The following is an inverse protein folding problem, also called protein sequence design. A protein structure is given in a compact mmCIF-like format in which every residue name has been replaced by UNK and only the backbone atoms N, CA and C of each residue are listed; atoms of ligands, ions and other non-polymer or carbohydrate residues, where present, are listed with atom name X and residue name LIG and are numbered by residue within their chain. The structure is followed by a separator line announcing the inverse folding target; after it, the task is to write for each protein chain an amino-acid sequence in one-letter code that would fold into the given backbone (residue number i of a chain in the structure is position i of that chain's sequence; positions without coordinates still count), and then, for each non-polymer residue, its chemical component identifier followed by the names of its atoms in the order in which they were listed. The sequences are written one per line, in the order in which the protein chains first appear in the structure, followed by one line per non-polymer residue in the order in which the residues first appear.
data_IF_304700331716
#
_entry.id   IF_304700331716
#
_cell.length_a   1.000
_cell.length_b   1.000
_cell.length_c   1.000
_cell.angle_alpha   90.00
_cell.angle_beta   90.00
_cell.angle_gamma   90.00
#
_symmetry.space_group_name_H-M   'P 1'
#
loop_
_entity.id
_entity.type
_entity.pdbx_description
1 polymer ?
#
# COMPACT_ATOMS: atom_id res chain seq x y z
N UNK A 1 -16.74 -14.13 -24.32
CA UNK A 1 -17.40 -14.89 -23.43
C UNK A 1 -16.23 -14.80 -21.77
N UNK A 2 -16.61 -14.47 -20.76
CA UNK A 2 -15.22 -14.79 -19.86
C UNK A 2 -15.71 -16.07 -18.75
N UNK A 3 -14.52 -16.51 -18.66
CA UNK A 3 -14.62 -18.08 -17.75
C UNK A 3 -14.39 -17.27 -16.01
N UNK A 4 -13.91 -16.07 -15.90
CA UNK A 4 -14.13 -15.32 -14.59
C UNK A 4 -14.62 -14.42 -14.09
N UNK A 5 -14.78 -14.42 -13.23
CA UNK A 5 -15.23 -12.49 -12.12
C UNK A 5 -14.51 -11.41 -12.00
N UNK A 6 -15.03 -10.32 -12.51
CA UNK A 6 -13.80 -9.24 -11.84
C UNK A 6 -14.43 -8.14 -11.02
N UNK A 7 -13.97 -7.64 -10.18
CA UNK A 7 -14.88 -7.05 -9.50
C UNK A 7 -13.99 -5.58 -8.76
N UNK A 8 -15.11 -4.58 -9.26
CA UNK A 8 -13.92 -3.37 -9.06
C UNK A 8 -15.00 -2.81 -7.77
N UNK A 9 -13.79 -2.00 -6.65
CA UNK A 9 -14.27 -1.50 -5.54
C UNK A 9 -13.62 0.03 -5.68
N UNK A 10 -14.49 1.13 -5.52
CA UNK A 10 -13.78 2.73 -5.47
C UNK A 10 -12.84 2.66 -4.39
N UNK A 11 -12.04 3.32 -4.69
CA UNK A 11 -11.17 3.96 -3.21
C UNK A 11 -11.73 5.36 -2.54
N UNK A 12 -11.81 5.65 -1.54
CA UNK A 12 -12.15 7.05 -0.67
C UNK A 12 -10.98 6.99 0.23
N UNK A 13 -10.95 8.23 0.51
CA UNK A 13 -9.67 9.28 0.99
C UNK A 13 -10.67 10.13 2.49
N UNK A 14 -12.17 9.91 2.06
CA UNK A 14 -12.69 10.84 2.87
C UNK A 14 -12.50 10.71 4.10
N UNK A 15 -11.70 10.29 5.05
CA UNK A 15 -10.95 10.37 6.09
C UNK A 15 -9.62 11.86 6.59
N UNK A 16 -9.72 11.94 5.54
CA UNK A 16 -8.85 13.15 5.43
C UNK A 16 -10.16 14.81 5.06
N UNK A 17 -10.55 14.58 5.19
CA UNK A 17 -11.94 15.57 5.24
C UNK A 17 -12.80 15.73 6.42
N UNK A 18 -12.96 16.04 7.67
CA UNK A 18 -13.25 16.15 8.67
C UNK A 18 -14.52 17.02 8.61
N UNK A 19 -14.83 17.71 7.49
CA UNK A 19 -16.41 18.63 7.30
C UNK A 19 -17.11 18.30 6.67
N UNK A 20 -16.60 17.03 5.26
CA UNK A 20 -17.49 15.98 4.07
C UNK A 20 -18.05 15.29 5.19
N UNK A 21 -19.21 14.55 4.58
CA UNK A 21 -20.03 13.71 5.05
C UNK A 21 -19.65 12.63 4.49
N UNK A 22 -19.33 11.63 5.04
CA UNK A 22 -18.84 10.53 4.72
C UNK A 22 -20.16 9.25 3.98
N UNK A 23 -21.52 9.79 4.03
CA UNK A 23 -22.12 8.71 3.30
C UNK A 23 -21.79 9.00 1.57
N UNK A 24 -22.18 7.76 1.12
CA UNK A 24 -22.13 7.79 -0.58
C UNK A 24 -23.98 8.05 -1.13
N UNK A 25 -23.43 8.56 -2.08
CA UNK A 25 -24.87 8.60 -2.96
C UNK A 25 -24.41 8.79 -4.48
N UNK A 26 -25.17 9.94 -5.28
CA UNK A 26 -25.38 10.27 -6.76
C UNK A 26 -24.16 10.67 -7.05
N UNK A 27 -23.51 11.73 -6.49
CA UNK A 27 -22.10 12.38 -6.62
C UNK A 27 -21.00 12.03 -6.01
N UNK A 28 -20.27 11.53 -7.16
CA UNK A 28 -18.96 10.76 -6.73
C UNK A 28 -18.04 11.59 -5.90
N UNK A 29 -17.50 10.71 -5.06
CA UNK A 29 -16.54 11.50 -3.92
C UNK A 29 -15.56 10.18 -3.93
N UNK A 30 -15.22 9.41 -4.89
CA UNK A 30 -14.00 8.31 -4.92
C UNK A 30 -13.22 9.16 -5.52
N UNK A 31 -11.57 8.74 -5.08
CA UNK A 31 -10.55 9.41 -5.67
C UNK A 31 -9.43 8.13 -6.72
N UNK A 32 -10.32 7.24 -6.52
CA UNK A 32 -9.41 6.04 -7.37
C UNK A 32 -10.13 4.82 -7.04
N UNK A 33 -9.51 3.99 -7.93
CA UNK A 33 -10.55 2.07 -8.16
C UNK A 33 -9.61 1.31 -8.22
N UNK A 34 -9.99 0.20 -7.59
CA UNK A 34 -9.15 -0.86 -7.77
C UNK A 34 -10.26 -2.51 -8.91
N UNK A 35 -9.63 -3.13 -9.66
CA UNK A 35 -10.21 -4.05 -9.69
C UNK A 35 -9.59 -5.46 -9.47
N UNK A 36 -10.13 -6.24 -9.20
CA UNK A 36 -9.56 -7.86 -9.15
C UNK A 36 -10.51 -9.09 -9.68
N UNK A 37 -9.75 -9.78 -9.91
CA UNK A 37 -9.73 -11.08 -10.86
C UNK A 37 -9.74 -12.31 -10.39
N UNK A 38 -10.95 -13.09 -10.25
CA UNK A 38 -11.17 -14.66 -9.29
C UNK A 38 -12.46 -15.44 -10.08
N UNK A 39 -11.85 -16.97 -10.41
CA UNK A 39 -12.89 -17.80 -10.89
C UNK A 39 -14.05 -17.27 -9.84
N UNK A 40 -14.15 -17.46 -9.17
CA UNK A 40 -15.51 -17.39 -7.79
C UNK A 40 -15.71 -15.79 -7.55
N UNK A 41 -16.76 -14.88 -7.27
CA UNK A 41 -17.10 -13.91 -6.75
C UNK A 41 -16.30 -13.67 -5.59
N UNK A 42 -16.42 -14.67 -4.69
CA UNK A 42 -15.53 -14.69 -3.43
C UNK A 42 -14.57 -13.88 -3.21
N UNK A 43 -13.87 -14.77 -4.24
CA UNK A 43 -11.94 -14.47 -4.56
C UNK A 43 -11.67 -13.62 -5.31
N UNK A 44 -12.62 -13.08 -5.89
CA UNK A 44 -12.19 -11.38 -6.81
C UNK A 44 -12.59 -10.38 -5.42
N UNK A 45 -13.53 -10.40 -5.04
CA UNK A 45 -14.28 -9.42 -3.91
C UNK A 45 -13.03 -9.63 -2.37
N UNK A 46 -12.69 -10.80 -2.11
CA UNK A 46 -11.73 -10.64 -1.74
C UNK A 46 -10.48 -9.53 -1.51
N UNK A 47 -10.02 -10.38 -2.32
CA UNK A 47 -8.81 -9.48 -3.46
C UNK A 47 -8.97 -7.99 -3.42
N UNK A 48 -10.08 -7.78 -4.37
CA UNK A 48 -10.65 -6.29 -4.21
C UNK A 48 -10.33 -5.23 -3.06
N UNK A 49 -11.13 -6.10 -1.66
CA UNK A 49 -10.94 -5.56 -0.68
C UNK A 49 -9.48 -5.20 0.00
N UNK A 50 -8.67 -6.10 -0.24
CA UNK A 50 -7.10 -5.93 -0.15
C UNK A 50 -6.54 -5.12 -0.50
N UNK A 51 -7.13 -4.72 -2.04
CA UNK A 51 -6.62 -3.81 -2.90
C UNK A 51 -6.67 -2.16 -2.82
N UNK A 52 -7.79 -2.17 -2.54
CA UNK A 52 -8.55 -0.84 -2.05
C UNK A 52 -7.91 -0.24 -0.56
N UNK A 53 -7.11 -1.11 -0.16
CA UNK A 53 -6.97 -0.62 1.27
C UNK A 53 -5.40 -1.79 2.34
N UNK A 54 -4.65 -1.44 1.96
CA UNK A 54 -3.55 -2.27 2.76
C UNK A 54 -3.97 -2.53 4.04
N UNK A 55 -4.17 -1.72 4.77
CA UNK A 55 -4.83 -1.78 6.30
C UNK A 55 -5.81 -2.95 6.54
N UNK A 56 -6.65 -3.68 5.56
CA UNK A 56 -7.78 -4.32 5.40
C UNK A 56 -7.32 -5.99 4.89
N UNK A 57 -7.62 -6.72 5.55
CA UNK A 57 -7.12 -7.95 5.04
C UNK A 57 -8.52 -9.35 4.24
N UNK A 58 -9.44 -8.39 4.13
CA UNK A 58 -10.83 -8.77 3.42
C UNK A 58 -11.81 -8.39 4.20
N UNK A 59 -12.71 -9.07 3.49
CA UNK A 59 -13.82 -9.21 4.07
C UNK A 59 -14.09 -9.45 5.76
N UNK A 60 -13.66 -8.55 6.18
CA UNK A 60 -13.10 -8.80 8.01
C UNK A 60 -14.80 -8.36 8.46
N UNK A 61 -15.22 -9.12 9.49
CA UNK A 61 -16.53 -8.62 10.69
C UNK A 61 -15.96 -8.24 12.15
N UNK A 62 -14.56 -7.75 11.82
CA UNK A 62 -14.06 -7.28 13.25
C UNK A 62 -13.37 -5.60 12.87
N UNK A 63 -13.61 -5.50 11.96
CA UNK A 63 -13.15 -3.77 11.51
C UNK A 63 -13.95 -2.78 11.90
N UNK A 64 -15.44 -3.41 12.21
CA UNK A 64 -16.47 -2.29 12.12
C UNK A 64 -17.30 -2.73 13.01
N UNK A 65 -18.23 -2.33 14.26
CA UNK A 65 -19.09 -3.08 14.73
C UNK A 65 -20.79 -2.95 14.22
N UNK A 66 -21.64 -3.64 14.01
CA UNK A 66 -22.56 -3.39 13.28
C UNK A 66 -23.37 -2.50 14.05
N UNK A 67 -23.83 -1.40 12.61
CA UNK A 67 -24.71 0.09 12.75
C UNK A 67 -25.66 0.05 11.57
N UNK A 68 -27.01 -0.48 11.72
CA UNK A 68 -27.97 -0.83 10.88
C UNK A 68 -28.16 0.88 10.02
N UNK A 69 -27.90 2.00 10.65
CA UNK A 69 -27.62 3.32 9.74
C UNK A 69 -26.86 3.11 8.52
N UNK A 70 -25.61 2.72 8.85
CA UNK A 70 -24.92 2.64 7.73
C UNK A 70 -25.35 1.66 6.84
N UNK A 71 -25.88 0.41 7.14
CA UNK A 71 -26.67 -0.31 6.22
C UNK A 71 -27.76 0.33 5.12
N UNK A 72 -28.65 1.67 5.96
CA UNK A 72 -29.51 1.87 5.44
C UNK A 72 -29.04 3.22 4.55
N UNK A 73 -28.07 3.56 5.29
CA UNK A 73 -27.45 4.79 4.62
C UNK A 73 -25.50 4.66 4.57
N UNK A 74 -25.93 4.60 3.18
CA UNK A 74 -24.57 3.80 2.35
C UNK A 74 -22.84 5.04 2.90
N UNK A 75 -22.28 4.15 3.63
CA UNK A 75 -20.75 5.10 4.02
C UNK A 75 -19.44 4.02 2.51
N UNK A 76 -18.65 4.95 2.85
CA UNK A 76 -17.20 4.29 2.61
C UNK A 76 -16.87 2.91 3.12
N UNK A 77 -17.44 2.32 4.32
CA UNK A 77 -17.34 1.72 5.08
C UNK A 77 -18.38 0.33 5.29
N UNK A 78 -19.35 0.31 4.60
CA UNK A 78 -20.54 -0.16 4.57
C UNK A 78 -19.95 -1.45 4.21
N UNK A 79 -19.63 -1.85 3.49
CA UNK A 79 -18.98 -3.07 3.16
C UNK A 79 -18.27 -4.13 4.65
N UNK A 80 -17.64 -3.81 5.68
CA UNK A 80 -17.48 -3.93 6.83
C UNK A 80 -18.67 -4.28 7.82
N UNK A 81 -18.86 -3.52 8.25
CA UNK A 81 -20.62 -3.61 9.02
C UNK A 81 -21.31 -3.92 8.41
N UNK A 82 -21.47 -4.83 6.89
CA UNK A 82 -22.31 -5.59 6.58
C UNK A 82 -21.67 -7.17 6.65
N UNK A 83 -20.44 -7.39 6.97
CA UNK A 83 -19.58 -8.24 7.44
C UNK A 83 -19.96 -8.86 8.80
N UNK A 84 -19.70 -7.44 9.45
CA UNK A 84 -20.35 -7.46 11.04
C UNK A 84 -22.07 -8.09 11.40
N UNK A 85 -22.53 -7.77 10.67
CA UNK A 85 -23.90 -7.94 10.42
C UNK A 85 -23.72 -9.35 10.16
N UNK A 86 -23.44 -9.92 9.47
CA UNK A 86 -23.75 -11.36 8.69
C UNK A 86 -23.14 -12.42 10.19
N UNK A 87 -21.87 -11.58 10.59
CA UNK A 87 -21.54 -12.38 11.83
C UNK A 87 -21.75 -12.37 12.94
N UNK A 88 -22.89 -11.32 13.30
CA UNK A 88 -23.63 -11.48 14.13
C UNK A 88 -25.23 -12.55 13.85
N UNK A 89 -25.69 -12.97 12.73
CA UNK A 89 -26.30 -13.61 12.41
C UNK A 89 -27.62 -13.11 11.74
N UNK A 90 -27.15 -11.66 10.83
CA UNK A 90 -28.60 -11.24 10.67
C UNK A 90 -29.11 -12.41 9.29
N UNK A 91 -30.16 -11.94 9.12
CA UNK A 91 -30.89 -12.65 7.51
C UNK A 91 -30.65 -12.25 6.30
N UNK A 92 -30.59 -13.12 4.78
CA UNK A 92 -30.39 -12.17 3.76
C UNK A 92 -31.36 -11.52 3.80
N UNK A 93 -33.01 -11.75 4.11
CA UNK A 93 -34.23 -11.02 3.63
C UNK A 93 -33.59 -9.51 4.73
N UNK A 94 -33.40 -10.01 6.16
CA UNK A 94 -33.42 -8.06 6.70
C UNK A 94 -31.90 -7.52 6.02
N UNK A 95 -30.64 -7.88 5.74
CA UNK A 95 -29.54 -7.64 5.08
C UNK A 95 -30.41 -6.60 3.89
N UNK A 96 -30.55 -7.73 2.92
CA UNK A 96 -31.92 -6.94 1.44
C UNK A 96 -32.39 -6.00 1.91
N UNK A 97 -33.73 -5.97 2.55
CA UNK A 97 -34.49 -4.74 3.14
C UNK A 97 -33.37 -3.57 3.39
N UNK A 98 -32.27 -3.63 4.48
CA UNK A 98 -31.57 -2.76 4.99
C UNK A 98 -30.72 -2.00 3.26
N UNK A 99 -30.18 -2.96 2.80
CA UNK A 99 -29.06 -2.49 1.83
C UNK A 99 -29.51 -2.43 0.38
N UNK A 100 -30.67 -3.25 -0.04
CA UNK A 100 -31.08 -3.02 -1.32
C UNK A 100 -30.17 -4.06 -2.12
N UNK A 101 -28.81 -4.50 -1.98
CA UNK A 101 -28.00 -5.32 -2.51
C UNK A 101 -28.58 -6.85 -2.80
N UNK A 102 -28.42 -7.18 -3.96
CA UNK A 102 -28.98 -8.50 -4.52
C UNK A 102 -28.65 -9.31 -3.28
N UNK A 103 -29.32 -10.82 -2.99
CA UNK A 103 -29.31 -11.58 -2.35
C UNK A 103 -28.90 -12.49 -3.02
N UNK A 104 -28.33 -12.56 -4.06
CA UNK A 104 -27.24 -13.30 -4.38
C UNK A 104 -25.79 -12.90 -3.82
N UNK A 105 -25.70 -11.64 -4.01
CA UNK A 105 -24.25 -11.22 -3.23
C UNK A 105 -23.82 -11.33 -2.14
N UNK A 106 -25.04 -11.01 -1.06
CA UNK A 106 -24.97 -11.03 0.31
C UNK A 106 -24.87 -12.54 0.50
N UNK A 107 -25.45 -13.84 -0.17
CA UNK A 107 -25.65 -14.91 -0.06
C UNK A 107 -23.67 -15.20 0.13
N UNK A 108 -22.71 -14.76 -0.85
CA UNK A 108 -21.66 -14.92 -1.58
C UNK A 108 -20.61 -14.02 -0.39
N UNK A 109 -21.37 -13.03 0.39
CA UNK A 109 -21.11 -12.55 1.41
C UNK A 109 -20.59 -13.60 2.90
N UNK A 110 -21.73 -13.88 2.78
CA UNK A 110 -22.53 -14.70 4.20
C UNK A 110 -21.64 -16.19 3.89
N UNK A 111 -21.20 -16.78 2.83
CA UNK A 111 -20.06 -17.98 2.40
C UNK A 111 -18.53 -17.87 3.17
N UNK A 112 -18.17 -16.36 3.02
CA UNK A 112 -17.28 -16.04 3.74
C UNK A 112 -17.17 -16.11 4.69
N UNK A 113 -17.85 -15.17 5.83
CA UNK A 113 -18.44 -15.48 7.03
C UNK A 113 -18.29 -16.69 7.69
N UNK A 114 -19.10 -17.17 7.04
CA UNK A 114 -19.44 -18.38 7.88
C UNK A 114 -18.27 -19.87 7.08
N UNK A 115 -17.15 -19.73 6.24
CA UNK A 115 -15.94 -20.25 6.63
C UNK A 115 -14.95 -19.45 7.21
N UNK A 116 -14.77 -18.58 7.84
CA UNK A 116 -14.53 -17.30 9.09
C UNK A 116 -14.77 -17.92 10.21
N UNK A 117 -15.99 -18.41 10.57
CA UNK A 117 -16.28 -18.71 11.51
C UNK A 117 -15.84 -20.40 11.81
N UNK A 118 -15.67 -21.57 11.04
CA UNK A 118 -15.02 -22.57 10.29
C UNK A 118 -13.55 -22.78 10.98
N UNK A 119 -12.99 -21.20 10.14
CA UNK A 119 -11.40 -21.14 10.72
C UNK A 119 -10.93 -21.20 12.16
N UNK A 120 -11.82 -19.85 12.51
CA UNK A 120 -11.49 -19.56 13.99
C UNK A 120 -12.00 -21.42 15.03
N UNK A 121 -13.12 -21.72 14.66
CA UNK A 121 -13.10 -23.13 14.84
C UNK A 121 -12.24 -24.28 14.72
N UNK A 122 -11.64 -24.18 13.80
CA UNK A 122 -10.62 -25.72 13.30
C UNK A 122 -9.64 -24.94 14.31
N UNK A 123 -8.85 -23.69 14.32
CA UNK A 123 -7.83 -23.32 14.81
C UNK A 123 -6.66 -23.59 14.02
N UNK A 124 -5.39 -24.13 15.16
CA UNK A 124 -3.99 -24.75 14.34
C UNK A 124 -4.03 -26.05 13.57
N UNK A 125 -2.90 -25.95 12.63
CA UNK A 125 -3.28 -27.03 11.98
C UNK A 125 -4.07 -27.45 10.73
N UNK A 126 -4.50 -26.81 9.81
CA UNK A 126 -5.40 -26.78 9.02
C UNK A 126 -5.02 -27.74 7.86
N UNK A 127 -5.75 -28.54 7.65
CA UNK A 127 -5.77 -29.52 6.18
C UNK A 127 -5.60 -29.18 4.83
N UNK A 128 -5.00 -30.30 3.93
CA UNK A 128 -4.91 -29.63 2.54
C UNK A 128 -6.60 -28.78 2.10
N UNK A 129 -7.31 -29.84 2.13
CA UNK A 129 -8.49 -29.24 1.50
C UNK A 129 -9.42 -27.96 2.70
N UNK A 130 -8.94 -27.73 3.86
CA UNK A 130 -9.34 -26.63 4.28
C UNK A 130 -8.91 -25.72 4.18
N UNK A 131 -7.62 -25.42 4.05
CA UNK A 131 -6.70 -24.39 3.19
C UNK A 131 -6.75 -24.34 1.79
N UNK A 132 -7.14 -25.32 0.95
CA UNK A 132 -7.67 -25.01 -0.52
C UNK A 132 -8.88 -24.35 -0.51
N UNK A 133 -9.30 -24.79 -0.03
CA UNK A 133 -11.24 -24.22 0.15
C UNK A 133 -10.97 -22.69 1.15
N UNK A 134 -10.17 -22.22 1.87
CA UNK A 134 -10.11 -20.86 2.43
C UNK A 134 -8.95 -20.17 0.99
N UNK A 135 -8.14 -20.73 0.56
CA UNK A 135 -7.38 -19.79 -0.80
C UNK A 135 -8.66 -19.64 -2.27
N UNK A 136 -9.12 -20.75 -2.18
CA UNK A 136 -10.23 -20.31 -3.33
C UNK A 136 -11.39 -19.71 -2.77
N UNK A 137 -12.01 -19.46 -1.78
CA UNK A 137 -12.71 -18.05 -1.33
C UNK A 137 -11.97 -17.20 -1.35
N UNK A 138 -10.43 -16.81 -1.10
CA UNK A 138 -9.99 -15.55 -1.38
C UNK A 138 -9.52 -15.01 -0.53
N UNK A 139 -9.17 -15.59 0.61
CA UNK A 139 -8.88 -15.25 2.15
C UNK A 139 -6.96 -15.39 1.57
N UNK A 140 -6.88 -14.06 2.63
CA UNK A 140 -5.19 -14.14 2.34
C UNK A 140 -4.92 -14.49 3.52
N UNK A 141 -3.53 -15.09 3.36
CA UNK A 141 -2.80 -15.49 4.48
C UNK A 141 -2.89 -14.87 5.59
N UNK A 142 -2.81 -13.77 5.52
CA UNK A 142 -2.98 -12.74 6.95
C UNK A 142 -4.63 -12.96 7.54
N UNK A 143 -5.36 -13.24 6.88
CA UNK A 143 -6.41 -13.29 6.95
C UNK A 143 -6.88 -14.25 8.15
N UNK A 144 -6.42 -15.91 7.39
CA UNK A 144 -6.48 -17.12 7.79
C UNK A 144 -5.62 -17.02 9.02
N UNK A 145 -4.21 -15.72 9.20
CA UNK A 145 -3.69 -16.47 10.69
C UNK A 145 -4.09 -15.56 11.42
N UNK A 146 -4.66 -14.50 11.08
CA UNK A 146 -5.60 -13.85 12.73
C UNK A 146 -6.80 -15.05 12.76
N UNK A 147 -7.75 -15.58 12.26
CA UNK A 147 -8.62 -16.22 12.77
C UNK A 147 -8.41 -17.57 13.13
N UNK A 148 -7.14 -18.16 13.31
CA UNK A 148 -6.20 -19.56 13.75
C UNK A 148 -5.72 -18.97 14.79
N UNK A 149 -5.38 -17.76 15.17
CA UNK A 149 -4.55 -16.87 16.07
C UNK A 149 -3.40 -17.46 15.56
N UNK A 150 -1.87 -17.21 14.66
CA UNK A 150 -1.36 -17.37 13.98
C UNK A 150 -0.71 -16.35 13.18
N UNK A 151 0.88 -16.47 12.50
CA UNK A 151 1.87 -15.61 11.74
C UNK A 151 1.41 -15.66 10.41
N UNK A 152 1.10 -15.03 10.08
CA UNK A 152 0.59 -15.19 8.46
C UNK A 152 2.29 -15.75 7.59
N UNK A 153 3.14 -15.89 8.10
CA UNK A 153 4.11 -16.57 7.61
C UNK A 153 4.17 -17.76 7.59
N UNK A 154 3.72 -18.02 9.06
CA UNK A 154 3.88 -19.56 9.25
C UNK A 154 2.31 -20.30 8.97
N UNK A 155 1.32 -19.23 7.97
CA UNK A 155 0.17 -19.87 7.27
C UNK A 155 0.61 -20.29 5.85
N UNK A 156 1.64 -19.45 5.30
CA UNK A 156 2.35 -19.04 3.98
C UNK A 156 3.20 -20.64 3.79
N UNK A 157 4.24 -21.02 5.29
CA UNK A 157 5.24 -22.01 5.03
C UNK A 157 4.17 -23.24 5.02
N UNK A 158 2.78 -23.22 5.86
CA UNK A 158 2.26 -24.54 6.00
C UNK A 158 1.94 -24.62 4.35
N UNK A 159 1.43 -23.82 3.87
CA UNK A 159 0.24 -24.02 2.91
C UNK A 159 1.26 -24.13 1.89
N UNK A 160 2.66 -23.97 1.58
CA UNK A 160 3.85 -24.23 0.86
C UNK A 160 4.02 -25.66 0.43
N UNK A 161 4.43 -25.73 1.96
CA UNK A 161 4.30 -27.76 2.62
C UNK A 161 3.57 -28.43 2.13
N UNK A 162 2.16 -28.36 1.96
CA UNK A 162 1.40 -29.25 1.74
C UNK A 162 0.57 -28.87 0.52
N UNK A 163 1.92 -28.22 -0.71
CA UNK A 163 1.31 -27.97 -2.33
C UNK A 163 0.24 -27.33 -2.27
N UNK A 164 -0.42 -26.51 -1.61
CA UNK A 164 -1.29 -25.49 -1.75
C UNK A 164 -0.90 -24.29 -2.39
N UNK A 165 -0.89 -23.88 -3.60
CA UNK A 165 -0.06 -23.13 -4.03
C UNK A 165 -0.96 -22.25 -5.19
N UNK A 166 -0.89 -20.97 -6.24
CA UNK A 166 -2.01 -20.35 -6.88
C UNK A 166 -1.44 -21.26 -8.68
N UNK A 167 -2.37 -21.25 -9.33
CA UNK A 167 -1.99 -20.91 -10.32
C UNK A 167 -2.10 -20.21 -11.22
N UNK A 168 -1.38 -19.40 -12.62
CA UNK A 168 -1.72 -18.35 -13.32
C UNK A 168 -2.33 -19.07 -14.42
N UNK A 169 -3.50 -17.81 -14.41
CA UNK A 169 -4.12 -17.69 -16.26
C UNK A 169 -4.71 -16.46 -16.65
N UNK A 170 -4.79 -16.91 -18.11
CA UNK A 170 -4.90 -16.00 -19.35
C UNK A 170 -5.60 -15.29 -18.77
N UNK A 171 -6.08 -13.85 -19.58
CA UNK A 171 -7.50 -13.29 -19.74
C UNK A 171 -7.40 -13.30 -21.49
N UNK A 172 -8.56 -13.99 -21.87
CA UNK A 172 -8.26 -14.47 -23.28
C UNK A 172 -9.48 -13.88 -24.17
N UNK A 173 -10.01 -13.24 -23.54
CA UNK A 173 -11.61 -13.02 -23.92
C UNK A 173 -12.87 -14.14 -24.69
N UNK A 174 -12.19 -14.67 -24.58
CA UNK A 174 -12.91 -16.28 -25.28
C UNK A 174 -13.25 -17.54 -24.76
N UNK A 175 -12.64 -17.47 -23.46
CA UNK A 175 -13.31 -18.13 -22.15
C UNK A 175 -12.70 -20.08 -22.61
N UNK A 176 -11.31 -19.59 -23.31
CA UNK A 176 -10.08 -21.10 -23.77
C UNK A 176 -10.89 -21.22 -24.62
N UNK A 177 -11.96 -20.60 -25.52
CA UNK A 177 -12.65 -21.14 -26.81
C UNK A 177 -11.25 -21.40 -28.03
N UNK A 178 -10.16 -20.08 -28.01
CA UNK A 178 -8.99 -19.99 -28.40
C UNK A 178 -8.08 -19.62 -27.88
N UNK A 179 -6.63 -20.20 -28.33
CA UNK A 179 -5.38 -20.34 -27.22
C UNK A 179 -5.06 -18.69 -27.98
N UNK A 180 -5.04 -17.86 -26.57
CA UNK A 180 -4.54 -16.84 -25.74
C UNK A 180 -3.36 -16.25 -26.75
N UNK A 181 -2.87 -15.02 -27.41
CA UNK A 181 -2.11 -14.76 -27.19
C UNK A 181 -1.81 -13.24 -26.80
N UNK A 182 -2.62 -13.70 -25.75
CA UNK A 182 -2.61 -11.98 -24.45
C UNK A 182 -1.49 -12.66 -23.63
N UNK A 183 -1.01 -11.77 -23.02
CA UNK A 183 -0.04 -11.23 -21.67
C UNK A 183 -0.56 -10.91 -20.34
N UNK A 184 -1.95 -11.13 -20.27
CA UNK A 184 -3.00 -10.81 -19.03
C UNK A 184 -3.22 -11.58 -18.50
N UNK A 185 -2.85 -11.73 -17.22
CA UNK A 185 -2.62 -13.13 -16.27
C UNK A 185 -3.29 -12.13 -15.04
N UNK A 186 -3.82 -13.34 -14.39
CA UNK A 186 -4.10 -13.14 -12.80
C UNK A 186 -3.57 -14.77 -12.20
N UNK A 187 -3.44 -14.45 -10.51
CA UNK A 187 -3.68 -15.65 -9.91
C UNK A 187 -5.06 -16.23 -9.51
N UNK A 188 -5.02 -17.87 -9.58
CA UNK A 188 -5.93 -18.26 -8.89
C UNK A 188 -6.02 -19.65 -8.13
N UNK A 189 -6.52 -20.44 -6.72
CA UNK A 189 -6.65 -21.51 -7.02
C UNK A 189 -7.70 -22.38 -6.96
N UNK A 190 -8.31 -21.43 -8.03
CA UNK A 190 -9.08 -22.32 -8.61
C UNK A 190 -8.90 -22.75 -10.14
N UNK A 191 -8.04 -23.77 -9.79
CA UNK A 191 -7.50 -23.93 -11.72
C UNK A 191 -6.69 -25.34 -10.69
N UNK A 192 -6.31 -25.99 -11.81
CA UNK A 192 -5.32 -27.41 -11.79
C UNK A 192 -4.11 -27.38 -12.63
N UNK A 193 -3.62 -26.64 -13.08
CA UNK A 193 -3.01 -25.92 -14.26
C UNK A 193 -2.26 -24.78 -14.35
N UNK A 194 -1.15 -24.45 -14.83
CA UNK A 194 -1.07 -23.13 -15.43
C UNK A 194 -1.20 -22.77 -17.13
N UNK A 195 -1.52 -21.28 -17.62
CA UNK A 195 -2.08 -21.08 -19.02
C UNK A 195 -0.73 -20.80 -19.49
N UNK A 196 0.91 -20.91 -18.75
CA UNK A 196 2.08 -20.23 -19.24
C UNK A 196 2.89 -20.98 -18.90
N UNK A 197 4.17 -21.13 -19.50
CA UNK A 197 5.32 -21.27 -19.34
C UNK A 197 6.25 -20.37 -18.39
N UNK A 198 7.21 -21.14 -17.80
CA UNK A 198 8.19 -20.02 -16.91
C UNK A 198 9.27 -20.24 -17.15
N UNK A 199 10.08 -19.83 -18.41
CA UNK A 199 11.52 -19.66 -19.23
C UNK A 199 12.23 -19.31 -18.08
N UNK A 200 11.85 -18.30 -17.13
CA UNK A 200 12.68 -16.97 -16.37
C UNK A 200 13.15 -16.30 -17.01
N UNK A 201 14.56 -15.47 -16.66
CA UNK A 201 14.67 -14.28 -17.16
C UNK A 201 14.12 -13.06 -17.53
N UNK A 202 13.16 -13.04 -16.78
CA UNK A 202 12.36 -11.18 -16.83
C UNK A 202 12.78 -10.52 -16.13
N UNK A 203 12.49 -9.49 -15.62
CA UNK A 203 12.85 -8.55 -14.84
C UNK A 203 11.69 -7.76 -14.49
N UNK A 204 11.02 -7.93 -12.94
CA UNK A 204 9.85 -7.85 -12.52
C UNK A 204 9.96 -6.44 -12.05
N UNK A 205 8.66 -5.77 -12.56
CA UNK A 205 8.64 -3.92 -11.83
C UNK A 205 7.49 -4.02 -11.12
N UNK A 206 7.20 -3.72 -10.07
CA UNK A 206 5.97 -3.50 -9.25
C UNK A 206 5.39 -2.49 -9.25
N UNK A 207 3.80 -2.17 -9.65
CA UNK A 207 3.47 -0.81 -9.79
C UNK A 207 3.04 0.35 -8.73
N UNK A 208 2.13 1.02 -8.56
CA UNK A 208 1.83 1.85 -7.74
C UNK A 208 0.65 1.14 -6.67
N UNK A 209 -0.65 0.40 -7.78
CA UNK A 209 -1.64 -0.09 -6.94
C UNK A 209 -2.76 1.08 -7.47
N UNK A 210 -4.13 0.99 -6.00
CA UNK A 210 -4.28 2.15 -6.20
C UNK A 210 -4.69 3.59 -5.97
N UNK A 211 -4.59 4.52 -7.04
CA UNK A 211 -5.01 6.16 -6.91
C UNK A 211 -5.40 6.74 -5.46
N UNK A 212 -4.81 7.26 -4.57
CA UNK A 212 -5.35 7.69 -3.47
C UNK A 212 -4.81 9.46 -3.60
N UNK A 213 -5.43 10.04 -2.54
CA UNK A 213 -4.29 11.03 -2.41
C UNK A 213 -3.05 11.09 -1.45
N UNK A 214 -2.20 11.69 -2.62
CA UNK A 214 -0.44 11.44 -2.52
C UNK A 214 -0.37 10.65 -2.55
N UNK A 215 -0.74 9.80 -3.90
CA UNK A 215 -0.24 8.38 -4.79
C UNK A 215 -1.01 8.81 -5.95
N UNK A 216 -0.32 9.25 -6.92
CA UNK A 216 -1.50 8.73 -7.91
C UNK A 216 -0.47 8.33 -9.44
N UNK A 217 -0.92 9.17 -10.73
CA UNK A 217 -0.21 8.63 -11.88
C UNK A 217 1.17 8.99 -12.25
N UNK A 218 1.85 9.68 -11.06
CA UNK A 218 3.55 10.31 -11.07
C UNK A 218 4.07 8.86 -11.24
N UNK A 219 3.64 7.65 -10.27
CA UNK A 219 4.02 6.27 -9.97
C UNK A 219 3.89 5.60 -11.41
N UNK A 220 2.66 5.57 -11.81
CA UNK A 220 2.36 4.83 -12.77
C UNK A 220 3.22 5.17 -14.05
N UNK A 221 3.79 6.50 -14.13
CA UNK A 221 4.52 7.26 -15.35
C UNK A 221 5.91 6.92 -15.21
N UNK A 222 6.14 6.64 -13.50
CA UNK A 222 7.75 6.19 -13.31
C UNK A 222 7.83 4.66 -13.55
N UNK A 223 6.63 3.86 -14.16
CA UNK A 223 6.91 2.13 -14.15
C UNK A 223 6.36 2.02 -15.38
N UNK A 224 6.18 2.94 -16.03
CA UNK A 224 5.59 2.84 -17.43
C UNK A 224 7.19 3.55 -18.39
N UNK A 225 8.08 3.95 -17.37
CA UNK A 225 9.11 4.79 -17.98
C UNK A 225 10.43 3.29 -17.80
N UNK A 226 10.44 3.20 -16.49
CA UNK A 226 10.73 1.94 -16.40
C UNK A 226 10.88 1.05 -17.54
N UNK A 227 9.62 -0.30 -17.71
CA UNK A 227 8.82 -0.52 -18.33
C UNK A 227 9.98 -0.62 -20.26
N UNK A 228 9.41 0.64 -20.64
CA UNK A 228 9.77 1.25 -21.41
C UNK A 228 11.59 0.88 -22.31
N UNK A 229 12.15 1.53 -21.40
CA UNK A 229 13.82 1.52 -21.40
C UNK A 229 14.34 -0.02 -20.60
N UNK A 230 13.72 -0.85 -19.76
CA UNK A 230 13.94 -2.61 -19.63
C UNK A 230 14.14 -2.71 -21.19
N UNK A 231 12.36 -2.53 -22.08
CA UNK A 231 12.35 -3.15 -23.49
C UNK A 231 13.38 -2.94 -24.42
N UNK A 232 14.17 -0.94 -24.46
CA UNK A 232 14.64 -0.57 -25.13
C UNK A 232 16.23 -1.55 -24.99
N UNK A 233 16.59 -2.10 -23.88
CA UNK A 233 17.56 -2.78 -23.39
C UNK A 233 17.60 -4.45 -23.64
N UNK A 234 16.47 -4.83 -24.46
CA UNK A 234 16.12 -5.81 -24.62
C UNK A 234 15.99 -6.88 -23.87
N UNK A 235 15.43 -6.33 -22.79
CA UNK A 235 14.94 -7.34 -20.93
C UNK A 235 13.43 -7.45 -21.15
N UNK A 236 13.27 -8.79 -20.88
CA UNK A 236 11.81 -9.54 -21.29
C UNK A 236 10.95 -8.59 -19.56
N UNK A 237 10.26 -8.15 -19.83
CA UNK A 237 9.24 -7.38 -18.61
C UNK A 237 8.31 -7.77 -17.79
N UNK A 238 8.38 -8.47 -16.59
CA UNK A 238 6.75 -8.87 -15.56
C UNK A 238 6.58 -7.19 -15.09
N UNK A 239 5.35 -6.73 -15.32
CA UNK A 239 4.78 -5.67 -14.31
C UNK A 239 3.42 -6.61 -13.31
N UNK A 240 3.26 -5.92 -12.32
CA UNK A 240 2.36 -6.46 -11.56
C UNK A 240 1.66 -4.91 -10.42
N UNK A 241 0.36 -4.88 -11.43
CA UNK A 241 -0.55 -3.74 -10.73
C UNK A 241 -1.72 -4.61 -10.97
N UNK A 242 -3.06 -3.73 -10.46
CA UNK A 242 -4.19 -3.67 -10.28
C UNK A 242 -5.40 -2.49 -10.31
N UNK A 243 -4.69 -1.09 -10.96
CA UNK A 243 -5.68 -0.25 -11.04
C UNK A 243 -5.79 -0.42 -12.91
N UNK A 244 -7.21 -0.02 -12.86
CA UNK A 244 -7.91 -0.72 -14.38
C UNK A 244 -7.58 1.00 -15.02
N UNK A 245 -7.22 2.29 -14.11
CA UNK A 245 -7.46 3.47 -15.40
C UNK A 245 -5.49 3.71 -15.47
N UNK A 246 -4.39 2.55 -15.22
CA UNK A 246 -3.49 3.03 -15.56
C UNK A 246 -2.93 2.55 -17.03
N UNK A 247 -1.37 3.15 -17.76
CA UNK A 247 -0.91 2.62 -18.77
C UNK A 247 -0.29 1.08 -18.22
N UNK A 248 0.45 1.44 -17.03
CA UNK A 248 0.83 0.16 -17.15
C UNK A 248 -0.12 -0.91 -16.93
N UNK A 249 -1.33 -1.12 -16.35
CA UNK A 249 -1.82 -2.49 -16.83
C UNK A 249 -2.39 -2.44 -18.46
N UNK A 250 -1.78 -1.59 -19.25
CA UNK A 250 -2.06 -2.00 -20.74
C UNK A 250 -1.24 -3.21 -21.21
N UNK A 251 -1.49 -3.96 -21.64
CA UNK A 251 -1.67 -4.84 -22.46
C UNK A 251 -0.05 -4.69 -23.67
N UNK A 252 -0.06 -3.93 -23.54
CA UNK A 252 0.78 -3.58 -24.92
C UNK A 252 2.47 -3.05 -24.30
N UNK A 253 2.11 -2.83 -22.94
CA UNK A 253 3.55 -2.38 -22.26
C UNK A 253 4.46 -3.18 -21.55
N UNK A 254 4.23 -4.06 -21.21
CA UNK A 254 5.28 -5.23 -21.20
C UNK A 254 4.93 -6.67 -21.34
N UNK A 255 5.80 -7.49 -21.18
CA UNK A 255 6.10 -8.51 -21.95
C UNK A 255 4.73 -9.54 -20.94
N UNK A 256 4.51 -9.82 -19.86
CA UNK A 256 3.39 -10.96 -18.63
C UNK A 256 3.04 -9.00 -17.75
N UNK A 257 1.83 -9.16 -17.88
CA UNK A 257 0.95 -8.14 -17.08
C UNK A 257 0.18 -8.93 -16.12
N UNK A 258 0.71 -9.48 -14.79
CA UNK A 258 -0.14 -9.73 -13.54
C UNK A 258 -1.19 -8.75 -12.98
N UNK A 259 -2.45 -8.96 -12.93
CA UNK A 259 -3.02 -7.83 -12.70
C UNK A 259 -4.17 -8.28 -10.74
N UNK A 260 -2.87 -8.11 -10.70
CA UNK A 260 -2.76 -8.44 -8.73
C UNK A 260 -2.64 -7.66 -7.78
N UNK A 261 -2.58 -8.51 -6.17
CA UNK A 261 -3.06 -7.54 -5.57
C UNK A 261 -1.33 -7.22 -4.87
N UNK A 262 -0.52 -6.37 -4.79
CA UNK A 262 0.95 -5.79 -4.44
C UNK A 262 0.70 -5.86 -2.81
N UNK A 263 0.81 -7.03 -2.53
CA UNK A 263 1.04 -7.83 -1.25
C UNK A 263 2.57 -8.84 -1.23
N UNK A 264 3.04 -8.90 0.04
CA UNK A 264 4.34 -9.42 0.27
C UNK A 264 3.52 -10.64 -0.23
N UNK A 265 2.42 -11.49 0.16
CA UNK A 265 1.86 -12.93 -0.03
C UNK A 265 2.00 -13.37 -1.54
N UNK A 266 1.29 -12.26 -2.31
CA UNK A 266 1.28 -12.47 -3.87
C UNK A 266 2.46 -11.63 -4.89
N UNK A 267 3.11 -10.84 -4.25
CA UNK A 267 4.33 -10.45 -5.49
C UNK A 267 5.59 -11.88 -4.69
N UNK A 268 4.98 -12.24 -3.79
CA UNK A 268 6.63 -13.82 -3.71
C UNK A 268 5.82 -14.13 -4.51
N UNK A 269 4.36 -15.03 -4.46
CA UNK A 269 4.08 -16.40 -5.17
C UNK A 269 4.34 -16.04 -6.69
N UNK A 270 4.15 -14.82 -7.18
CA UNK A 270 4.25 -14.83 -8.39
C UNK A 270 5.97 -14.86 -8.65
N UNK A 271 6.95 -13.99 -7.94
CA UNK A 271 8.48 -14.35 -7.81
C UNK A 271 8.80 -15.15 -7.91
N UNK A 272 8.28 -16.38 -7.02
CA UNK A 272 8.72 -17.83 -6.60
C UNK A 272 8.52 -18.86 -8.05
N UNK A 273 7.00 -18.33 -9.20
CA UNK A 273 6.77 -18.94 -10.12
C UNK A 273 7.41 -18.72 -11.26
N UNK A 274 8.06 -17.69 -11.47
CA UNK A 274 8.79 -16.92 -12.54
C UNK A 274 9.72 -16.55 -12.44
N UNK A 275 10.51 -16.76 -11.15
CA UNK A 275 12.16 -16.90 -10.97
C UNK A 275 12.86 -15.86 -12.14
N UNK A 276 12.00 -14.39 -11.62
CA UNK A 276 12.66 -13.55 -12.15
C UNK A 276 14.15 -13.48 -12.00
N UNK A 277 15.25 -12.46 -12.87
CA UNK A 277 16.67 -11.96 -12.79
C UNK A 277 16.61 -11.02 -11.74
N UNK A 278 15.65 -10.26 -11.28
CA UNK A 278 15.27 -9.00 -9.84
C UNK A 278 13.96 -8.47 -9.58
N UNK A 279 13.64 -8.13 -9.07
CA UNK A 279 12.06 -6.94 -8.93
C UNK A 279 12.90 -5.20 -8.54
N UNK A 280 11.99 -4.62 -8.89
CA UNK A 280 12.17 -3.25 -8.91
C UNK A 280 10.89 -2.74 -8.34
N UNK A 281 10.77 -1.98 -7.12
CA UNK A 281 10.53 -1.64 -6.45
C UNK A 281 10.34 -0.10 -5.92
N UNK A 282 11.11 0.64 -6.24
CA UNK A 282 11.33 2.17 -6.37
C UNK A 282 10.63 2.96 -7.30
N UNK A 283 9.52 1.92 -8.39
CA UNK A 283 9.13 3.06 -9.36
C UNK A 283 7.59 3.18 -8.54
N UNK A 284 7.10 1.87 -7.84
CA UNK A 284 5.61 2.26 -7.60
C UNK A 284 5.31 2.79 -6.13
N UNK A 285 6.01 3.66 -5.60
CA UNK A 285 6.05 4.40 -4.14
C UNK A 285 5.73 3.62 -3.20
N UNK A 286 5.12 3.78 -2.23
CA UNK A 286 5.11 3.66 -0.95
C UNK A 286 4.67 1.85 -0.76
N UNK A 287 3.36 1.29 -1.75
CA UNK A 287 3.25 0.10 -1.50
C UNK A 287 4.26 -1.17 -1.77
N UNK A 288 4.66 -1.00 -2.64
CA UNK A 288 6.21 -1.73 -2.77
C UNK A 288 6.93 -1.26 -1.58
N UNK A 289 7.28 -0.53 -1.25
CA UNK A 289 8.35 -0.21 -0.01
C UNK A 289 8.48 -1.25 0.32
N UNK A 290 7.05 -0.84 1.46
CA UNK A 290 6.43 -1.34 2.66
C UNK A 290 6.66 -3.06 2.53
N UNK A 291 6.77 -3.45 1.13
CA UNK A 291 7.46 -4.88 1.74
C UNK A 291 8.38 -5.34 1.01
N UNK A 292 9.36 -4.37 0.73
CA UNK A 292 10.89 -4.48 0.25
C UNK A 292 11.50 -5.08 1.24
N UNK A 293 12.08 -5.04 2.37
CA UNK A 293 12.23 -5.92 3.90
C UNK A 293 11.70 -7.30 3.62
N UNK A 294 10.65 -7.71 3.46
CA UNK A 294 9.52 -9.11 3.50
C UNK A 294 10.13 -9.71 2.46
N UNK A 295 10.17 -9.01 1.41
CA UNK A 295 10.76 -9.80 0.11
C UNK A 295 12.52 -10.29 0.20
N UNK A 296 12.83 -8.76 1.02
CA UNK A 296 14.33 -9.34 0.80
C UNK A 296 15.05 -10.57 1.71
N UNK A 297 14.01 -10.69 3.05
CA UNK A 297 14.02 -11.58 3.89
C UNK A 297 13.80 -12.80 3.59
N UNK A 298 13.02 -13.31 2.70
CA UNK A 298 12.41 -14.59 1.92
C UNK A 298 13.61 -14.50 0.99
N UNK A 299 14.57 -13.44 0.62
CA UNK A 299 15.95 -13.32 -0.47
C UNK A 299 15.60 -13.12 -1.82
N UNK A 300 14.63 -12.95 -2.27
CA UNK A 300 14.07 -12.02 -3.05
C UNK A 300 15.61 -11.29 -3.51
N UNK A 301 16.03 -11.08 -4.94
CA UNK A 301 16.48 -10.28 -5.41
C UNK A 301 15.90 -8.79 -5.87
N UNK A 302 16.38 -8.17 -4.80
CA UNK A 302 15.38 -6.64 -5.26
C UNK A 302 16.68 -5.66 -6.27
N UNK A 303 16.22 -5.34 -7.07
CA UNK A 303 17.84 -4.57 -8.12
C UNK A 303 16.96 -3.17 -7.68
N UNK A 304 18.44 -2.03 -7.92
CA UNK A 304 18.54 -0.97 -6.97
C UNK A 304 18.88 -0.40 -5.65
N UNK A 305 18.52 0.46 -5.08
CA UNK A 305 18.66 0.66 -3.69
C UNK A 305 18.35 -0.52 -2.72
N UNK A 306 19.38 -0.66 -2.32
CA UNK A 306 19.03 -2.09 -1.22
C UNK A 306 17.84 -1.70 -0.28
N UNK A 307 17.07 -3.19 0.13
CA UNK A 307 15.90 -3.04 1.27
C UNK A 307 16.05 -2.29 2.86
N UNK A 308 17.49 -2.47 2.86
CA UNK A 308 18.18 -1.99 4.36
C UNK A 308 18.41 -0.56 4.19
N UNK A 309 18.89 -0.06 2.94
CA UNK A 309 19.37 1.49 2.90
C UNK A 309 17.53 1.89 2.98
N UNK A 310 16.77 1.16 2.41
CA UNK A 310 14.98 2.35 2.04
C UNK A 310 14.38 2.20 3.46
N UNK A 311 14.78 1.00 4.41
CA UNK A 311 14.31 0.79 5.98
C UNK A 311 15.25 1.76 6.96
N UNK A 312 16.56 2.25 6.33
CA UNK A 312 17.16 2.99 6.99
C UNK A 312 16.48 4.81 6.86
N UNK A 313 16.49 5.07 5.73
CA UNK A 313 15.68 6.44 4.77
C UNK A 313 14.19 6.37 5.97
N UNK A 314 13.42 5.27 5.93
CA UNK A 314 11.83 5.62 6.19
C UNK A 314 12.08 5.69 7.61
N UNK A 315 12.83 4.96 8.65
CA UNK A 315 12.92 4.42 10.30
C UNK A 315 13.71 5.96 10.82
N UNK A 316 12.67 6.57 11.24
CA UNK A 316 13.24 7.92 11.15
C UNK A 316 14.09 7.97 12.75
N UNK A 317 14.33 6.91 13.60
CA UNK A 317 15.80 6.81 14.08
C UNK A 317 16.46 6.40 13.92
N UNK A 318 16.69 5.35 12.59
CA UNK A 318 18.05 5.40 11.83
C UNK A 318 18.19 6.54 11.17
N UNK A 319 17.48 6.99 10.11
CA UNK A 319 17.77 8.28 9.78
C UNK A 319 18.20 9.40 10.54
N UNK A 320 17.47 9.73 11.79
CA UNK A 320 18.01 10.59 12.49
C UNK A 320 19.80 10.78 13.20
N UNK A 321 19.84 9.35 13.56
CA UNK A 321 21.25 8.94 14.00
C UNK A 321 22.59 9.14 13.01
N UNK A 322 21.66 8.67 11.55
CA UNK A 322 23.02 9.04 10.59
C UNK A 322 22.77 10.37 10.02
N UNK A 323 22.08 11.41 9.89
CA UNK A 323 22.41 12.34 10.10
C UNK A 323 23.40 13.34 11.20
N UNK A 324 23.11 13.19 11.93
CA UNK A 324 23.84 13.30 13.67
C UNK A 324 24.89 13.31 12.80
N UNK A 325 25.35 11.53 12.87
CA UNK A 325 27.12 10.98 12.80
C UNK A 325 28.10 11.92 11.56
N UNK A 326 26.90 12.63 10.75
CA UNK A 326 27.29 13.38 9.94
C UNK A 326 27.41 14.76 9.75
N UNK A 327 26.82 14.94 10.95
CA UNK A 327 26.70 17.22 11.29
C UNK A 327 25.62 17.57 10.54
N UNK A 328 24.87 16.70 9.57
CA UNK A 328 23.63 17.04 9.21
C UNK A 328 22.27 18.22 9.52
N UNK A 329 22.12 18.96 9.46
CA UNK A 329 20.95 19.86 10.68
C UNK A 329 19.60 18.87 10.34
N UNK A 330 19.03 18.47 11.71
CA UNK A 330 17.67 18.41 11.70
C UNK A 330 16.74 19.04 12.47
N UNK A 331 15.77 19.43 12.88
CA UNK A 331 14.81 19.68 13.54
C UNK A 331 14.77 18.91 14.57
N UNK A 332 15.08 19.67 16.79
CA UNK A 332 14.54 18.95 17.80
C UNK A 332 13.24 18.00 17.52
N UNK A 333 13.81 16.81 17.75
CA UNK A 333 12.51 15.81 17.91
C UNK A 333 12.63 14.85 18.79
N UNK A 334 11.38 14.37 19.63
CA UNK A 334 11.40 13.01 20.15
C UNK A 334 10.13 12.54 19.90
N UNK A 335 10.41 11.22 20.48
CA UNK A 335 9.58 10.19 20.21
C UNK A 335 9.14 9.90 21.50
N UNK A 336 7.44 10.06 21.74
CA UNK A 336 6.88 10.61 23.13
C UNK A 336 5.75 9.64 23.48
N UNK A 337 5.70 8.69 24.52
CA UNK A 337 4.21 7.92 24.98
C UNK A 337 3.48 8.98 26.00
N UNK A 338 3.54 9.48 26.43
CA UNK A 338 2.65 10.03 27.58
C UNK A 338 2.86 11.92 26.95
N UNK A 339 1.40 12.52 27.84
CA UNK A 339 1.70 13.72 27.56
C UNK A 339 2.45 14.85 28.46
N UNK A 340 3.19 13.83 29.77
CA UNK A 340 3.69 15.16 30.46
C UNK A 340 4.84 15.26 29.57
N UNK A 341 5.55 13.70 29.21
CA UNK A 341 6.42 14.14 28.21
C UNK A 341 6.74 14.89 27.22
N UNK A 342 5.62 15.12 26.67
CA UNK A 342 5.22 15.72 25.60
C UNK A 342 5.57 17.33 25.23
N UNK A 343 4.57 17.83 26.66
CA UNK A 343 4.73 19.16 27.44
C UNK A 343 5.88 19.39 27.48
N UNK A 344 6.24 18.54 28.22
CA UNK A 344 8.24 18.79 28.37
C UNK A 344 9.18 19.28 27.23
N UNK A 345 8.71 18.22 26.23
CA UNK A 345 9.68 18.52 25.21
C UNK A 345 9.13 19.88 24.46
N UNK A 346 8.34 20.19 24.78
CA UNK A 346 7.97 21.36 23.44
C UNK A 346 8.22 22.63 24.33
N UNK A 347 8.03 22.75 25.40
CA UNK A 347 8.17 23.61 26.46
C UNK A 347 9.81 23.74 26.26
N UNK A 348 10.71 22.67 26.39
CA UNK A 348 11.94 22.83 26.11
C UNK A 348 12.45 23.04 24.51
N UNK A 349 11.76 23.18 23.60
CA UNK A 349 12.23 23.68 22.79
C UNK A 349 11.29 24.72 21.81
N UNK A 350 10.70 24.98 22.55
CA UNK A 350 9.32 26.02 21.88
C UNK A 350 8.70 26.34 20.87
N UNK A 351 7.22 26.85 21.29
CA UNK A 351 6.07 26.51 20.67
C UNK A 351 6.74 27.18 19.20
N UNK A 352 6.16 27.10 17.74
CA UNK A 352 5.19 25.85 17.78
C UNK A 352 5.77 24.23 17.01
N UNK A 353 5.02 23.34 17.83
CA UNK A 353 6.04 22.04 17.49
C UNK A 353 4.77 21.21 16.39
N UNK A 354 5.23 19.96 15.52
CA UNK A 354 4.27 19.52 14.58
C UNK A 354 4.26 18.21 15.35
N UNK A 355 3.05 18.21 15.68
CA UNK A 355 2.73 16.60 16.03
C UNK A 355 2.42 15.17 15.17
N UNK A 356 3.08 14.77 15.11
CA UNK A 356 2.78 13.55 14.08
C UNK A 356 2.53 11.47 14.86
N UNK A 357 1.65 11.38 15.02
CA UNK A 357 1.07 9.67 15.32
C UNK A 357 1.59 8.90 14.81
N UNK A 358 2.12 7.99 15.05
CA UNK A 358 3.23 7.02 14.30
C UNK A 358 2.56 6.08 13.35
N UNK A 359 1.25 6.05 13.69
CA UNK A 359 0.07 4.81 12.83
C UNK A 359 -0.10 5.41 11.14
N UNK A 360 0.37 7.15 11.26
CA UNK A 360 -0.29 7.56 10.00
C UNK A 360 0.35 8.10 8.67
N UNK A 361 1.06 7.70 7.80
CA UNK A 361 1.73 7.79 6.75
C UNK A 361 1.22 8.94 5.82
N UNK A 362 0.48 9.58 5.70
CA UNK A 362 -0.08 10.21 4.19
C UNK A 362 -0.32 11.64 4.80
N UNK A 363 0.23 12.04 6.40
CA UNK A 363 0.04 13.14 6.67
C UNK A 363 -1.44 13.61 7.31
N UNK A 364 -2.75 13.14 7.54
CA UNK A 364 -3.78 12.76 7.29
C UNK A 364 -4.10 13.23 9.00
N UNK A 365 -3.26 13.08 10.03
CA UNK A 365 -3.67 13.51 11.23
C UNK A 365 -2.36 14.22 11.89
N UNK A 366 -1.27 14.81 10.74
CA UNK A 366 -0.40 15.77 11.47
C UNK A 366 -1.02 17.01 12.19
N UNK A 367 -0.90 17.48 13.05
CA UNK A 367 -1.35 18.88 13.33
C UNK A 367 -0.03 19.42 13.77
N UNK A 368 0.06 21.17 13.76
CA UNK A 368 0.72 21.80 14.45
C UNK A 368 0.11 22.73 15.89
N UNK A 369 0.85 22.22 16.99
CA UNK A 369 0.57 22.85 18.74
C UNK A 369 1.24 24.22 18.36
N UNK A 370 0.11 25.18 18.45
CA UNK A 370 1.04 26.38 19.35
C UNK A 370 0.79 26.77 20.66
N UNK A 371 0.66 25.49 21.31
CA UNK A 371 0.23 25.85 23.00
C UNK A 371 0.05 24.20 23.55
N UNK A 372 0.73 24.43 24.65
CA UNK A 372 0.39 23.22 25.62
C UNK A 372 -1.74 22.63 25.74
N UNK A 373 -2.58 23.70 25.44
CA UNK A 373 -3.68 23.05 25.11
C UNK A 373 -4.26 22.57 24.06
N UNK A 374 -3.41 23.08 22.58
CA UNK A 374 -3.68 22.25 21.45
C UNK A 374 -3.00 21.02 21.04
N UNK A 375 -2.02 20.58 22.06
CA UNK A 375 -1.16 19.72 22.52
C UNK A 375 -2.12 18.58 22.69
N UNK A 376 -2.58 18.73 24.00
CA UNK A 376 -3.83 18.08 24.63
C UNK A 376 -4.56 17.83 23.71
N UNK A 377 -5.53 18.53 23.11
CA UNK A 377 -6.44 18.59 22.14
C UNK A 377 -6.13 17.26 21.15
N UNK A 378 -5.18 17.69 20.47
CA UNK A 378 -4.39 16.71 19.60
C UNK A 378 -4.15 15.17 20.09
N UNK A 379 -3.46 15.00 21.41
CA UNK A 379 -3.13 13.81 21.60
C UNK A 379 -4.40 13.05 22.15
N UNK A 380 -4.86 13.62 23.09
CA UNK A 380 -6.17 13.26 23.34
C UNK A 380 -7.76 12.25 21.71
N UNK A 381 -7.25 13.41 21.34
CA UNK A 381 -8.01 12.58 19.78
C UNK A 381 -7.36 11.67 19.03
N UNK A 382 -5.89 11.49 19.02
CA UNK A 382 -4.97 11.01 18.76
C UNK A 382 -5.24 9.66 19.75
N UNK A 383 -4.92 9.26 20.62
CA UNK A 383 -5.46 8.59 21.66
C UNK A 383 -6.65 7.72 21.52
N UNK A 384 -8.00 8.19 21.76
CA UNK A 384 -9.31 7.45 21.42
C UNK A 384 -8.97 6.84 19.86
N UNK A 385 -8.05 7.43 18.71
CA UNK A 385 -8.03 5.80 17.56
C UNK A 385 -7.11 5.09 17.85
N UNK A 386 -5.89 4.82 18.73
CA UNK A 386 -4.70 4.27 19.29
C UNK A 386 -4.33 4.50 20.84
N UNK A 387 -4.34 3.85 21.56
CA UNK A 387 -3.72 3.58 23.04
C UNK A 387 -2.44 3.46 22.50
N UNK A 388 -1.82 2.14 22.03
CA UNK A 388 -0.20 1.75 22.18
C UNK A 388 0.60 2.28 20.97
N UNK A 389 0.26 3.36 20.33
CA UNK A 389 1.16 3.95 19.86
C UNK A 389 1.70 4.92 20.14
N UNK A 390 3.16 5.25 19.89
CA UNK A 390 3.91 6.62 20.19
C UNK A 390 3.58 7.57 19.48
N UNK A 391 3.97 9.01 19.63
CA UNK A 391 3.73 10.07 19.19
C UNK A 391 5.06 10.64 19.16
N UNK A 392 5.14 11.11 17.50
CA UNK A 392 6.53 11.44 17.14
C UNK A 392 5.94 13.42 17.51
N UNK A 393 6.70 14.02 18.27
CA UNK A 393 6.89 15.56 18.08
C UNK A 393 8.54 15.99 17.49
N UNK A 394 8.08 16.98 16.79
CA UNK A 394 9.09 17.99 16.07
C UNK A 394 9.03 19.25 16.22
N UNK A 395 10.28 20.15 16.54
CA UNK A 395 10.31 21.17 16.11
C UNK A 395 10.01 21.99 15.14
N UNK A 396 8.73 23.02 14.86
CA UNK A 396 7.95 23.25 13.36
C UNK A 396 8.89 24.80 13.07
N UNK A 397 9.35 24.70 12.10
CA UNK A 397 10.12 25.95 11.61
C UNK A 397 9.10 26.71 11.02
N UNK A 398 8.88 28.09 11.51
CA UNK A 398 8.13 29.26 10.84
C UNK A 398 8.93 29.46 9.98
N UNK A 399 8.47 30.30 8.74
CA UNK A 399 9.34 30.83 7.91
C UNK A 399 10.14 30.48 7.13
N UNK A 400 9.89 29.56 6.98
CA UNK A 400 11.36 28.28 6.32
C UNK A 400 10.84 28.38 4.33
N UNK A 401 11.83 28.14 3.90
CA UNK A 401 11.47 27.81 2.87
C UNK A 401 11.40 26.28 2.84
N UNK A 402 10.33 25.64 1.67
CA UNK A 402 10.64 24.40 1.72
C UNK A 402 11.63 23.60 0.09
N UNK A 403 12.42 22.65 -0.02
CA UNK A 403 12.87 22.85 -1.13
C UNK A 403 12.93 20.84 -1.37
N UNK A 404 12.48 21.06 -2.48
CA UNK A 404 12.36 19.24 -3.19
C UNK A 404 13.95 18.96 -3.81
N UNK A 405 14.12 17.82 -3.68
CA UNK A 405 15.76 17.60 -4.36
C UNK A 405 15.72 16.01 -5.17
N UNK A 406 15.08 15.86 -6.48
CA UNK A 406 15.00 14.82 -7.16
C UNK A 406 16.54 14.20 -7.54
N UNK A 407 16.88 13.24 -7.85
CA UNK A 407 18.40 12.37 -8.10
C UNK A 407 17.94 11.34 -8.07
N UNK A 408 19.12 10.81 -9.21
CA UNK A 408 19.47 9.73 -9.34
C UNK A 408 20.90 9.31 -8.63
N UNK A 409 21.16 8.37 -8.51
CA UNK A 409 22.36 8.12 -8.40
C UNK A 409 22.97 6.35 -8.19
N UNK A 410 24.12 5.85 -8.74
CA UNK A 410 24.66 5.08 -8.92
C UNK A 410 25.71 4.32 -7.76
N UNK A 411 26.09 3.48 -6.78
CA UNK A 411 26.48 3.30 -5.63
C UNK A 411 26.83 4.35 -5.00
N UNK A 412 25.88 5.05 -4.34
CA UNK A 412 26.01 6.55 -3.80
C UNK A 412 26.24 8.05 -4.62
N UNK A 413 26.73 7.76 -6.02
CA UNK A 413 27.39 8.44 -6.81
C UNK A 413 26.10 9.29 -7.38
N UNK A 414 26.06 10.57 -7.34
CA UNK A 414 24.96 11.42 -7.81
C UNK A 414 25.26 11.41 -9.38
N UNK A 415 24.04 10.98 -10.60
CA UNK A 415 24.59 11.14 -11.73
C UNK A 415 23.70 12.21 -12.12
N UNK A 416 22.01 12.73 -11.63
CA UNK A 416 21.95 13.60 -12.01
C UNK A 416 20.89 14.10 -10.75
N UNK A 417 21.04 15.83 -11.00
CA UNK A 417 20.16 16.19 -9.74
C UNK A 417 19.20 17.74 -10.35
N UNK A 418 17.73 17.95 -9.40
CA UNK A 418 16.82 18.84 -10.04
C UNK A 418 16.58 19.53 -8.33
N UNK A 419 16.83 20.24 -8.06
CA UNK A 419 16.42 21.35 -7.51
C UNK A 419 15.37 21.80 -7.39
N UNK A 420 14.54 22.19 -6.85
CA UNK A 420 12.99 22.57 -6.81
C UNK A 420 12.52 23.14 -5.25
N UNK A 421 12.04 25.00 -6.09
CA UNK A 421 11.74 25.66 -4.39
C UNK A 421 10.58 25.57 -4.85
N UNK A 422 9.89 25.05 -3.13
CA UNK A 422 8.32 25.50 -3.02
C UNK A 422 7.84 27.22 -3.13
N UNK A 423 6.83 27.21 -3.40
CA UNK A 423 6.22 29.39 -3.50
C UNK A 423 5.78 28.86 -2.34
N UNK A 424 5.11 28.35 -1.59
CA UNK A 424 4.50 28.58 -0.01
C UNK A 424 5.46 27.94 0.88
N UNK A 425 6.01 28.50 2.36
CA UNK A 425 6.55 28.11 3.39
C UNK A 425 6.56 26.90 3.46
N UNK A 426 7.48 26.10 4.38
CA UNK A 426 7.44 25.29 5.01
C UNK A 426 6.16 24.87 5.84
N UNK A 427 5.65 23.23 5.82
CA UNK A 427 4.54 23.36 6.19
C UNK A 427 3.12 23.20 5.65
N UNK A 428 3.35 23.80 4.83
CA UNK A 428 2.05 23.69 3.35
C UNK A 428 2.81 22.35 2.62
N UNK A 429 1.76 20.70 2.86
CA UNK A 429 2.42 19.74 2.62
C UNK A 429 3.46 19.61 1.24
N UNK A 430 3.77 19.20 0.41
CA UNK A 430 4.99 19.02 -0.52
C UNK A 430 3.84 18.87 -2.00
N UNK A 431 2.69 17.73 -1.93
CA UNK A 431 1.73 17.40 -2.92
C UNK A 431 1.00 18.41 -3.26
N UNK A 432 0.89 19.51 -2.13
CA UNK A 432 -0.35 20.46 -2.34
C UNK A 432 0.51 21.90 -2.77
N UNK A 433 1.77 21.67 -3.00
CA UNK A 433 2.43 22.94 -2.81
C UNK A 433 2.92 23.57 -4.21
N UNK A 434 3.20 24.75 -5.26
CA UNK A 434 3.47 25.36 -6.00
C UNK A 434 5.00 24.65 -6.21
N UNK A 435 5.72 23.71 -6.99
CA UNK A 435 7.42 23.91 -7.24
C UNK A 435 7.62 25.09 -8.74
N UNK A 436 8.91 25.15 -8.48
CA UNK A 436 9.55 26.04 -9.49
C UNK A 436 11.41 25.24 -9.53
N UNK A 437 11.24 25.32 -10.80
CA UNK A 437 12.57 24.58 -11.07
C UNK A 437 13.01 25.15 -12.29
N UNK A 438 14.46 25.86 -12.06
CA UNK A 438 15.36 25.59 -11.01
C UNK A 438 14.98 26.77 -10.54
N UNK A 439 15.01 26.69 -8.58
CA UNK A 439 14.96 27.47 -7.53
C UNK A 439 15.30 28.94 -8.50
N UNK A 440 14.58 30.29 -7.94
CA UNK A 440 13.69 31.04 -8.00
C UNK A 440 14.89 32.37 -7.16
N UNK A 441 14.52 31.84 -5.90
CA UNK A 441 15.44 32.92 -4.63
C UNK A 441 15.89 32.03 -3.53
N UNK A 442 16.80 31.57 -4.16
CA UNK A 442 17.88 30.36 -3.21
C UNK A 442 19.16 31.44 -3.86
N UNK A 443 20.14 32.06 -2.67
CA UNK A 443 21.82 32.19 -3.18
C UNK A 443 22.37 30.85 -3.25
N UNK A 444 23.60 31.16 -4.03
CA UNK A 444 24.09 29.69 -4.72
C UNK A 444 24.90 29.64 -3.64
N UNK A 445 25.42 29.66 -2.16
CA UNK A 445 25.59 29.29 -1.45
C UNK A 445 24.96 28.07 -0.34
N UNK A 446 23.54 28.37 -0.24
CA UNK A 446 22.56 27.83 -0.43
C UNK A 446 22.71 26.45 -0.75
N UNK A 447 22.49 26.79 -2.11
CA UNK A 447 21.92 25.98 -3.31
C UNK A 447 23.49 24.50 -3.73
N UNK A 448 24.94 25.30 -3.31
CA UNK A 448 25.75 24.19 -3.14
C UNK A 448 25.76 23.33 -2.33
N UNK A 449 25.49 23.83 -0.47
CA UNK A 449 25.11 23.17 0.22
C UNK A 449 23.78 21.93 0.26
N UNK A 450 22.65 22.81 -0.38
CA UNK A 450 21.68 21.64 -0.97
C UNK A 450 22.23 19.99 -1.66
N UNK A 451 23.18 21.06 -2.70
CA UNK A 451 23.42 19.89 -3.22
C UNK A 451 25.05 18.91 -2.47
N UNK A 452 25.55 19.02 -1.60
CA UNK A 452 26.53 18.75 -0.91
C UNK A 452 25.84 17.82 -0.07
N UNK A 453 24.66 17.70 1.22
CA UNK A 453 23.94 17.33 1.50
C UNK A 453 23.21 16.22 0.75
N UNK A 454 22.76 16.14 -0.24
CA UNK A 454 21.92 15.14 -1.19
C UNK A 454 22.90 14.36 -1.37
N UNK A 455 24.33 14.46 -1.96
CA UNK A 455 25.31 13.71 -2.10
C UNK A 455 25.60 13.03 -0.70
N UNK A 456 25.88 13.85 0.13
CA UNK A 456 26.25 12.63 1.38
C UNK A 456 25.08 11.60 1.82
N UNK A 457 23.65 11.62 1.45
CA UNK A 457 23.04 10.90 1.61
C UNK A 457 23.23 9.76 0.93
N UNK A 458 23.60 10.32 -1.15
CA UNK A 458 23.00 9.48 -1.34
C UNK A 458 24.21 8.61 -1.11
N UNK A 459 25.66 9.19 -0.59
CA UNK A 459 26.73 7.97 -0.70
C UNK A 459 26.28 7.52 0.67
N UNK A 460 25.68 8.10 1.62
CA UNK A 460 25.74 7.17 3.06
C UNK A 460 24.43 6.05 2.74
N UNK A 461 23.39 6.47 2.13
CA UNK A 461 22.71 5.11 2.16
C UNK A 461 23.04 3.98 0.60
N UNK A 462 24.38 4.52 0.12
CA UNK A 462 24.56 3.54 -1.28
C UNK A 462 23.55 3.68 -1.99
N UNK A 463 22.74 4.91 -2.62
CA UNK A 463 21.53 4.73 -3.21
C UNK A 463 21.92 4.23 -4.41
N UNK A 464 21.29 3.20 -5.36
CA UNK A 464 21.22 3.16 -6.75
C UNK A 464 20.11 3.04 -7.67
N UNK A 465 19.73 4.03 -8.03
CA UNK A 465 18.25 4.28 -8.75
C UNK A 465 17.94 5.58 -8.18
N UNK A 466 16.58 5.86 -8.70
CA UNK A 466 16.03 7.23 -7.99
C UNK A 466 15.55 7.87 -6.23
N UNK A 467 15.53 8.97 -5.96
CA UNK A 467 15.65 9.25 -4.44
C UNK A 467 15.31 10.96 -4.90
N UNK A 468 14.97 11.04 -3.48
CA UNK A 468 14.08 12.27 -3.23
C UNK A 468 14.67 12.65 -1.68
#
# INVERSE_FOLDING_TARGET
SLDYCVVKIPRWDLAKFTRVSKNIGSSMKSVGEVMAIGRKFEEAFQKALRMVDETVNGFDPYVKPVKEEELVQPTDKRTFVLAAALKANYSIEKLYELTKIDAWFLNKMKNIIDYINLLEFYGNNLTYDQLLKAKQLGFSDKQIASAIKSTDLAVRRHRAEIGVIPFVKQIDTVAGEWPAATNYLYITYNATNHDIEFPGNYTMVVGSGVYRIGSSVEFDWCAVSCLRELRNLGRSTIMINYNPETVSTDYDMCDRLYFEEISFEVVMDIYQLENPEGIILSMGGQLPNNIAIDLHRQQARVLGTSPESIDTAENRFKFSRMLDRKGILQPNWREVTNLQSAIEFCESVGYPCLVRPSYVLSGAAMNVAYSNQDLETYLNAASEVSRDHPVVISKFLQEAKEIDVDAVAAEGEILCLAVSEHVENAGVHSGDATLVTPPQDINTETLEKIKEIARDLAAFLDVTGPFN
#
